data_IF_519371052568
#
_entry.id   IF_519371052568
#
_cell.length_a   1.000
_cell.length_b   1.000
_cell.length_c   1.000
_cell.angle_alpha   90.00
_cell.angle_beta   90.00
_cell.angle_gamma   90.00
#
_symmetry.space_group_name_H-M   'P 1'
#
loop_
_entity.id
_entity.type
_entity.pdbx_description
1 polymer ?
#
# COMPACT_ATOMS: atom_id res chain seq x y z
N UNK A 1 12.06 9.57 32.38
CA UNK A 1 11.28 9.09 31.46
C UNK A 1 9.98 10.24 30.80
N UNK A 2 9.30 11.07 31.32
CA UNK A 2 8.86 12.11 31.17
C UNK A 2 9.21 13.14 30.53
N UNK A 3 11.22 13.38 30.38
CA UNK A 3 11.40 14.71 29.76
C UNK A 3 11.20 13.96 28.78
N UNK A 4 12.33 13.08 28.18
CA UNK A 4 12.48 11.68 27.16
C UNK A 4 11.10 12.57 26.23
N UNK A 5 9.85 11.98 26.84
CA UNK A 5 8.50 11.96 26.15
C UNK A 5 8.52 13.60 25.32
N UNK A 6 8.80 14.13 26.35
CA UNK A 6 8.41 15.78 26.17
C UNK A 6 9.79 16.27 24.92
N UNK A 7 11.61 15.65 25.03
CA UNK A 7 11.88 15.99 23.90
C UNK A 7 11.40 15.27 22.59
N UNK A 8 11.04 13.92 22.35
CA UNK A 8 10.52 13.17 21.26
C UNK A 8 9.41 14.41 20.88
N UNK A 9 8.39 14.83 21.62
CA UNK A 9 7.53 15.61 21.05
C UNK A 9 7.92 16.49 19.85
N UNK A 10 8.70 17.66 20.95
CA UNK A 10 9.65 18.63 20.63
C UNK A 10 10.12 18.91 19.64
N UNK A 11 11.14 17.60 19.34
CA UNK A 11 11.75 17.04 17.76
C UNK A 11 10.86 16.84 16.82
N UNK A 12 9.57 16.18 17.32
CA UNK A 12 8.78 16.19 15.89
C UNK A 12 8.00 17.58 15.29
N UNK A 13 7.17 18.34 16.34
CA UNK A 13 7.10 19.84 16.15
C UNK A 13 7.92 20.78 15.38
N UNK A 14 9.25 20.80 15.80
CA UNK A 14 10.53 21.42 14.85
C UNK A 14 10.94 20.63 14.10
N UNK A 15 10.61 19.32 13.14
CA UNK A 15 10.66 18.40 12.09
C UNK A 15 9.72 19.01 11.38
N UNK A 16 8.55 18.77 11.72
CA UNK A 16 7.14 19.66 11.34
C UNK A 16 7.42 20.65 10.23
N UNK A 17 7.92 21.29 10.89
CA UNK A 17 7.87 23.37 11.06
C UNK A 17 8.80 22.96 10.17
N UNK A 18 10.08 22.87 10.25
CA UNK A 18 10.96 23.01 9.11
C UNK A 18 10.90 22.60 7.78
N UNK A 19 9.88 21.45 7.16
CA UNK A 19 9.33 21.00 6.04
C UNK A 19 8.18 21.05 5.70
N UNK A 20 7.34 22.08 6.19
CA UNK A 20 5.77 22.38 5.87
C UNK A 20 4.97 20.73 5.61
N UNK A 21 5.38 20.16 6.91
CA UNK A 21 4.69 18.79 7.04
C UNK A 21 3.80 18.74 8.22
N UNK A 22 2.82 18.12 7.58
CA UNK A 22 0.95 18.20 8.85
C UNK A 22 1.30 17.21 9.33
N UNK A 23 0.74 16.75 10.68
CA UNK A 23 0.27 15.57 12.08
C UNK A 23 -0.82 15.66 11.34
N UNK A 24 -1.35 14.13 10.57
CA UNK A 24 -2.49 13.83 9.90
C UNK A 24 -3.14 12.64 10.93
N UNK A 25 -4.04 12.68 11.62
CA UNK A 25 -4.49 11.99 13.23
C UNK A 25 -4.96 10.92 12.49
N UNK A 26 -4.67 9.52 13.13
CA UNK A 26 -5.79 8.53 12.54
C UNK A 26 -7.16 8.48 12.32
N UNK A 27 -7.92 8.39 11.53
CA UNK A 27 -9.70 8.48 11.79
C UNK A 27 -10.79 7.55 12.20
N UNK A 28 -11.51 7.17 12.60
CA UNK A 28 -12.46 6.11 13.14
C UNK A 28 -13.05 6.24 11.68
N UNK A 29 -13.25 7.24 11.09
CA UNK A 29 -14.00 7.24 9.88
C UNK A 29 -14.13 5.95 8.67
N UNK A 30 -13.42 5.63 8.39
CA UNK A 30 -13.24 3.90 7.37
C UNK A 30 -12.94 4.59 6.20
N UNK A 31 -12.90 5.82 6.26
CA UNK A 31 -12.46 6.41 4.99
C UNK A 31 -10.85 6.42 4.87
N UNK A 32 -9.94 6.60 3.56
CA UNK A 32 -9.03 6.67 3.20
C UNK A 32 -8.66 7.17 2.05
N UNK A 33 -7.78 8.46 2.45
CA UNK A 33 -7.80 9.09 1.21
C UNK A 33 -6.16 9.85 1.34
N UNK A 34 -5.01 10.04 0.49
CA UNK A 34 -4.20 10.86 0.46
C UNK A 34 -4.48 12.31 -0.33
N UNK A 35 -4.14 13.09 -0.37
CA UNK A 35 -4.07 14.09 -1.04
C UNK A 35 -2.47 14.97 -0.78
N UNK A 36 -1.94 15.02 -1.68
CA UNK A 36 -0.77 15.39 -2.18
C UNK A 36 0.37 14.81 -1.27
N UNK A 37 0.19 13.94 -1.15
CA UNK A 37 1.20 12.82 -0.21
C UNK A 37 2.51 12.56 -0.84
N UNK A 38 3.69 13.50 -0.22
CA UNK A 38 4.98 13.06 -0.69
C UNK A 38 6.18 11.82 0.07
N UNK A 39 6.33 11.23 -0.38
CA UNK A 39 7.02 10.14 0.07
C UNK A 39 8.53 10.45 0.85
N UNK A 40 8.65 10.42 2.09
CA UNK A 40 9.78 10.95 2.75
C UNK A 40 10.48 10.28 2.70
N UNK A 41 11.27 9.06 1.71
CA UNK A 41 12.22 8.78 1.44
C UNK A 41 13.03 9.03 -0.01
N UNK A 42 12.27 9.73 -0.74
CA UNK A 42 12.46 10.27 -2.12
C UNK A 42 12.88 11.93 -1.93
N UNK A 43 14.32 12.04 -2.51
CA UNK A 43 14.65 13.32 -2.75
C UNK A 43 13.91 14.51 -3.44
N UNK A 44 13.22 14.21 -4.65
CA UNK A 44 12.17 15.02 -5.36
C UNK A 44 11.13 14.11 -5.04
N UNK A 45 10.09 13.54 -4.62
CA UNK A 45 8.62 13.28 -4.66
C UNK A 45 8.13 13.70 -5.53
N UNK A 46 7.14 13.18 -6.74
CA UNK A 46 5.61 13.54 -7.02
C UNK A 46 4.72 13.93 -5.78
N UNK A 47 4.12 14.70 -5.64
CA UNK A 47 2.68 14.19 -4.94
C UNK A 47 1.69 13.14 -5.53
N UNK A 48 1.40 12.51 -4.55
CA UNK A 48 0.19 11.30 -5.08
C UNK A 48 -0.73 11.63 -4.23
N UNK A 49 -2.04 11.84 -5.20
CA UNK A 49 -3.75 11.69 -4.33
C UNK A 49 -4.19 10.69 -4.99
N UNK A 50 -4.69 9.95 -3.84
CA UNK A 50 -5.71 8.45 -4.32
C UNK A 50 -6.63 7.90 -3.26
N UNK A 51 -7.59 7.83 -3.62
CA UNK A 51 -8.83 7.27 -2.86
C UNK A 51 -8.24 5.80 -2.80
N UNK A 52 -7.96 5.52 -1.43
CA UNK A 52 -8.19 3.77 -0.85
C UNK A 52 -8.84 3.42 0.32
N UNK A 53 -10.51 3.85 -0.25
CA UNK A 53 -11.58 3.68 0.91
C UNK A 53 -11.88 2.76 0.39
N UNK A 54 -11.90 1.45 -0.46
CA UNK A 54 -12.26 0.15 -0.94
C UNK A 54 -11.37 -0.69 0.34
N UNK A 55 -11.94 -1.99 0.26
CA UNK A 55 -11.52 -3.01 1.03
C UNK A 55 -10.19 -3.26 0.17
N UNK A 56 -10.40 -3.36 -1.60
CA UNK A 56 -9.00 -3.77 -1.98
C UNK A 56 -8.39 -2.55 -3.33
N UNK A 57 -7.29 -2.50 -3.28
CA UNK A 57 -6.84 -1.46 -4.29
C UNK A 57 -6.11 -2.31 -4.86
N UNK A 58 -6.24 -2.49 -5.98
CA UNK A 58 -5.37 -3.37 -7.46
C UNK A 58 -4.63 -2.33 -7.88
N UNK A 59 -3.63 -1.84 -7.84
CA UNK A 59 -2.63 -1.19 -8.76
C UNK A 59 -2.26 -2.22 -9.92
N UNK A 60 -2.45 -1.63 -11.21
CA UNK A 60 -2.01 -2.39 -12.54
C UNK A 60 -0.98 -2.03 -12.90
N UNK A 61 -1.04 -2.12 -14.25
CA UNK A 61 0.17 -1.18 -14.97
C UNK A 61 1.28 -2.21 -15.19
N UNK A 62 2.19 -1.44 -16.20
CA UNK A 62 4.02 -2.18 -16.52
C UNK A 62 4.56 -1.88 -15.46
N UNK A 63 5.59 -2.78 -15.50
CA UNK A 63 6.94 -3.01 -13.87
C UNK A 63 7.26 -1.51 -13.79
N UNK A 64 7.71 -1.02 -14.44
CA UNK A 64 8.37 0.43 -14.58
C UNK A 64 7.28 1.43 -13.98
N UNK A 65 5.93 1.27 -14.33
CA UNK A 65 5.02 2.51 -14.19
C UNK A 65 4.85 3.09 -12.54
N UNK A 66 5.62 2.52 -11.44
CA UNK A 66 5.85 2.82 -10.14
C UNK A 66 4.90 2.59 -9.31
N UNK A 67 4.21 1.16 -9.32
CA UNK A 67 3.08 0.55 -8.84
C UNK A 67 3.52 0.19 -7.29
N UNK A 68 4.83 -0.17 -7.52
CA UNK A 68 5.40 -0.88 -5.71
C UNK A 68 5.62 0.51 -4.82
N UNK A 69 6.12 1.89 -5.54
CA UNK A 69 6.35 2.86 -5.30
C UNK A 69 4.77 3.32 -4.42
N UNK A 70 3.79 3.33 -5.51
CA UNK A 70 2.60 3.98 -5.56
C UNK A 70 2.60 2.73 -3.92
N UNK A 71 2.58 1.67 -3.80
CA UNK A 71 1.77 0.65 -2.52
C UNK A 71 2.54 1.09 -1.69
N UNK A 72 3.87 1.26 -1.22
CA UNK A 72 4.86 1.74 -0.47
C UNK A 72 4.31 3.27 0.13
N UNK A 73 4.17 4.07 -0.79
CA UNK A 73 3.17 5.42 -0.21
C UNK A 73 2.69 4.98 0.55
N UNK A 74 1.45 4.63 0.31
CA UNK A 74 0.00 4.12 0.98
C UNK A 74 0.51 3.49 2.53
N UNK A 75 1.75 2.60 2.46
CA UNK A 75 1.97 2.05 3.42
C UNK A 75 2.61 2.94 4.42
N UNK A 76 3.39 3.65 3.69
CA UNK A 76 3.97 4.82 4.59
C UNK A 76 3.37 5.97 5.11
N UNK A 77 2.19 6.20 4.18
CA UNK A 77 1.49 6.86 4.99
C UNK A 77 0.82 6.63 5.91
N UNK A 78 0.25 5.24 6.13
CA UNK A 78 -0.63 4.56 7.23
C UNK A 78 0.18 4.64 8.20
N UNK A 79 1.37 4.72 8.04
CA UNK A 79 2.59 3.97 8.95
C UNK A 79 3.01 5.54 10.19
N UNK A 80 3.54 6.59 9.05
CA UNK A 80 3.18 7.55 9.67
C UNK A 80 2.33 8.08 10.19
N UNK A 81 0.93 7.99 10.18
CA UNK A 81 -0.04 8.66 10.77
C UNK A 81 -0.14 7.63 11.73
N UNK A 82 -0.55 6.29 11.95
CA UNK A 82 0.07 5.69 13.13
C UNK A 82 0.85 5.98 14.18
N UNK A 83 2.04 6.00 13.94
CA UNK A 83 3.01 6.57 15.22
C UNK A 83 3.36 8.05 15.47
N UNK A 84 2.10 9.19 14.70
CA UNK A 84 2.06 10.38 14.58
C UNK A 84 3.19 11.02 14.63
N UNK A 85 3.94 10.88 13.25
CA UNK A 85 5.30 11.21 12.78
C UNK A 85 4.43 12.19 11.47
N UNK A 86 5.24 13.27 11.54
CA UNK A 86 4.73 14.42 10.74
C UNK A 86 5.07 14.40 9.24
N UNK A 87 4.31 14.25 8.38
CA UNK A 87 4.97 13.99 6.83
C UNK A 87 4.28 15.10 5.48
N UNK A 88 4.89 15.21 4.75
CA UNK A 88 4.24 16.23 3.72
C UNK A 88 3.26 15.63 3.00
N UNK A 89 2.12 16.21 3.51
CA UNK A 89 0.49 15.93 2.39
C UNK A 89 -0.73 17.08 2.39
N UNK A 90 -1.46 16.89 1.39
CA UNK A 90 -2.35 18.10 2.22
C UNK A 90 -3.11 17.71 3.60
N UNK A 91 -3.59 18.80 4.07
CA UNK A 91 -4.59 18.48 5.24
C UNK A 91 -5.83 17.86 5.18
N UNK A 92 -6.72 17.33 3.77
CA UNK A 92 -7.90 16.65 3.43
C UNK A 92 -7.29 15.08 3.55
N UNK A 93 -5.95 14.80 3.76
CA UNK A 93 -5.60 13.68 4.28
C UNK A 93 -6.18 13.03 5.26
N UNK A 94 -6.72 11.58 5.10
CA UNK A 94 -7.83 11.03 5.67
C UNK A 94 -7.23 9.58 5.85
N UNK A 95 -6.67 8.54 7.13
CA UNK A 95 -6.13 7.55 7.30
C UNK A 95 -6.74 6.98 8.64
N UNK A 96 -7.18 5.89 8.32
CA UNK A 96 -7.94 4.76 8.76
C UNK A 96 -6.97 4.77 10.55
N UNK A 97 -7.40 4.19 11.35
CA UNK A 97 -6.55 3.65 12.87
C UNK A 97 -6.30 2.22 12.26
N UNK A 98 -5.46 1.60 11.27
CA UNK A 98 -5.24 0.27 11.29
C UNK A 98 -4.34 -0.30 12.69
N UNK A 99 -5.15 -1.61 13.15
CA UNK A 99 -4.28 -1.78 14.83
C UNK A 99 -2.85 -2.58 14.24
N UNK A 100 -2.95 -3.29 13.02
CA UNK A 100 -1.27 -3.65 12.25
C UNK A 100 -1.31 -3.83 10.93
N UNK A 101 -0.32 -3.18 10.10
CA UNK A 101 0.62 -3.30 9.11
C UNK A 101 1.24 -3.92 8.40
N UNK A 102 0.62 -4.97 7.63
CA UNK A 102 1.58 -5.81 6.79
C UNK A 102 2.21 -5.31 5.77
N UNK A 103 3.49 -6.45 5.03
CA UNK A 103 3.65 -5.86 3.44
C UNK A 103 4.30 -7.38 3.29
N UNK A 104 3.63 -7.77 2.09
CA UNK A 104 4.35 -9.12 1.35
C UNK A 104 5.03 -8.66 0.46
N UNK A 105 6.43 -8.46 0.46
CA UNK A 105 7.13 -7.33 -0.78
C UNK A 105 8.04 -8.56 -1.29
N UNK A 106 8.56 -8.83 -2.72
CA UNK A 106 9.44 -9.17 -3.16
C UNK A 106 10.74 -9.09 -2.52
N UNK A 107 11.33 -9.68 -1.71
CA UNK A 107 12.97 -9.71 -1.61
C UNK A 107 13.89 -10.48 -2.34
N UNK A 108 14.71 -9.53 -3.12
CA UNK A 108 15.50 -10.16 -4.56
C UNK A 108 16.85 -11.11 -3.36
N UNK A 109 16.82 -10.77 -2.50
CA UNK A 109 17.65 -11.50 -1.47
C UNK A 109 17.12 -12.46 -0.47
N UNK A 110 15.89 -12.98 -0.62
CA UNK A 110 15.22 -14.20 0.37
C UNK A 110 15.61 -15.79 -1.08
N UNK A 111 16.38 -15.63 -2.02
CA UNK A 111 16.36 -16.72 -2.76
C UNK A 111 17.01 -17.46 -2.23
N UNK A 112 17.28 -17.83 -0.71
CA UNK A 112 18.12 -18.93 -0.12
C UNK A 112 17.42 -19.77 0.27
N UNK A 113 15.87 -19.99 0.52
CA UNK A 113 15.37 -21.12 0.56
C UNK A 113 14.75 -21.62 -0.08
N UNK A 114 14.37 -22.79 -0.58
CA UNK A 114 14.38 -23.93 -1.27
C UNK A 114 12.89 -24.31 -1.47
N UNK A 115 11.86 -23.43 -0.92
CA UNK A 115 10.60 -23.06 -1.05
C UNK A 115 10.10 -22.14 -2.02
N UNK A 116 9.58 -23.02 -3.35
CA UNK A 116 9.04 -22.27 -4.48
C UNK A 116 8.05 -20.78 -3.37
N UNK A 117 8.68 -19.96 -4.53
CA UNK A 117 8.20 -18.53 -4.54
C UNK A 117 6.44 -18.36 -3.79
N UNK A 118 6.05 -19.15 -4.68
CA UNK A 118 4.37 -19.18 -4.13
C UNK A 118 4.00 -20.09 -2.91
N UNK A 119 4.78 -20.86 -2.26
CA UNK A 119 4.63 -21.58 -1.06
C UNK A 119 4.66 -20.97 -0.12
N UNK A 120 5.66 -20.09 -0.16
CA UNK A 120 6.49 -19.14 0.49
C UNK A 120 5.32 -17.69 0.73
N UNK A 121 4.66 -17.52 -0.06
CA UNK A 121 3.34 -16.15 -0.07
C UNK A 121 2.25 -16.84 0.12
N UNK A 122 2.08 -18.19 0.06
CA UNK A 122 0.98 -18.79 0.51
C UNK A 122 1.05 -18.92 2.26
N UNK A 123 2.18 -19.31 2.58
CA UNK A 123 2.66 -19.12 4.43
C UNK A 123 2.13 -17.45 4.60
N UNK A 124 2.85 -16.78 4.15
CA UNK A 124 2.78 -15.26 4.63
C UNK A 124 1.03 -14.89 4.41
N UNK A 125 0.34 -14.97 3.66
CA UNK A 125 -0.82 -15.00 3.59
C UNK A 125 -1.79 -15.27 4.56
N UNK A 126 -1.61 -16.81 4.95
CA UNK A 126 -2.07 -18.17 6.01
C UNK A 126 -1.61 -17.35 7.82
N UNK A 127 -0.55 -16.25 7.69
CA UNK A 127 -0.41 -15.36 8.59
C UNK A 127 -1.23 -14.26 9.16
N UNK A 128 -2.14 -13.92 7.88
CA UNK A 128 -2.87 -13.01 8.21
C UNK A 128 -4.57 -13.04 8.67
N UNK A 129 -4.69 -14.79 8.06
CA UNK A 129 -6.17 -14.61 8.35
C UNK A 129 -6.36 -14.61 9.80
N UNK A 130 -5.83 -14.36 10.61
CA UNK A 130 -5.87 -14.34 12.11
C UNK A 130 -6.29 -12.61 12.56
N UNK A 131 -5.49 -12.01 11.53
CA UNK A 131 -5.72 -10.52 12.25
C UNK A 131 -6.73 -9.83 11.63
N UNK A 132 -7.65 -8.60 12.41
CA UNK A 132 -8.78 -7.73 12.35
C UNK A 132 -8.25 -6.71 12.00
N UNK A 133 -8.87 -5.57 11.48
CA UNK A 133 -8.93 -4.36 11.33
C UNK A 133 -7.08 -4.19 10.97
N UNK A 134 -6.62 -4.58 9.98
CA UNK A 134 -5.11 -4.24 9.01
C UNK A 134 -5.09 -4.27 7.68
N UNK A 135 -4.49 -3.35 7.50
CA UNK A 135 -3.70 -3.16 6.05
C UNK A 135 -2.63 -4.19 5.88
N UNK A 136 -2.63 -4.39 4.50
CA UNK A 136 -1.87 -5.38 3.94
C UNK A 136 -1.14 -4.96 2.52
N UNK A 137 -0.27 -4.67 2.38
CA UNK A 137 0.59 -4.12 0.89
C UNK A 137 1.25 -5.71 0.30
N UNK A 138 0.86 -5.79 -0.85
CA UNK A 138 1.48 -7.24 -1.33
C UNK A 138 1.46 -6.71 -3.15
N UNK A 139 3.42 -6.61 -3.05
CA UNK A 139 3.71 -6.33 -3.99
C UNK A 139 3.80 -7.65 -5.48
N UNK A 140 3.14 -7.54 -6.41
CA UNK A 140 3.48 -8.59 -7.30
C UNK A 140 3.01 -9.91 -7.36
N UNK A 141 1.17 -10.00 -6.39
CA UNK A 141 0.80 -11.16 -6.19
C UNK A 141 0.86 -12.44 -6.85
N UNK A 142 1.35 -12.51 -8.10
CA UNK A 142 1.15 -13.61 -9.31
C UNK A 142 3.18 -14.04 -8.73
N UNK A 143 3.92 -13.31 -8.45
CA UNK A 143 5.15 -13.86 -8.34
C UNK A 143 5.25 -15.29 -8.25
N UNK A 144 5.72 -16.57 -9.16
CA UNK A 144 5.58 -17.87 -8.77
C UNK A 144 5.23 -18.65 -8.64
N UNK A 145 4.33 -18.25 -9.88
CA UNK A 145 2.82 -19.41 -10.32
C UNK A 145 2.69 -19.33 -11.84
N UNK A 146 2.19 -20.05 -12.44
CA UNK A 146 1.64 -20.29 -13.88
C UNK A 146 0.70 -19.07 -13.50
N UNK A 147 0.31 -18.07 -14.49
CA UNK A 147 -0.73 -16.81 -14.27
C UNK A 147 -2.05 -17.31 -14.47
N UNK A 148 -3.27 -18.42 -14.82
CA UNK A 148 -4.33 -18.34 -15.12
C UNK A 148 -5.14 -19.74 -14.08
N UNK A 149 -4.10 -20.13 -13.82
CA UNK A 149 -4.64 -21.02 -12.47
C UNK A 149 -4.69 -20.20 -11.20
N UNK A 150 -3.21 -19.50 -10.81
CA UNK A 150 -3.14 -18.44 -9.88
C UNK A 150 -4.36 -17.31 -9.78
N UNK A 151 -4.68 -17.08 -10.88
CA UNK A 151 -5.56 -16.02 -11.03
C UNK A 151 -7.01 -16.11 -9.96
N UNK A 152 -7.09 -17.38 -10.14
CA UNK A 152 -8.48 -17.68 -9.32
C UNK A 152 -8.02 -18.17 -8.47
N UNK A 153 -7.02 -18.79 -7.99
CA UNK A 153 -6.86 -18.57 -6.80
C UNK A 153 -6.53 -17.96 -5.57
N UNK A 154 -6.12 -16.70 -6.55
CA UNK A 154 -5.79 -15.40 -5.44
C UNK A 154 -7.15 -14.55 -5.52
N UNK A 155 -7.97 -14.75 -6.42
CA UNK A 155 -9.28 -14.42 -6.44
C UNK A 155 -9.99 -14.74 -4.73
N UNK A 156 -9.89 -16.22 -4.64
CA UNK A 156 -10.66 -16.23 -3.09
C UNK A 156 -10.18 -16.19 -2.36
N UNK A 157 -8.83 -16.22 -2.04
CA UNK A 157 -7.92 -15.29 -1.11
C UNK A 157 -8.02 -14.33 -0.89
N UNK A 158 -8.52 -13.43 -1.76
CA UNK A 158 -8.31 -11.73 -1.93
C UNK A 158 -10.11 -11.28 -0.97
N UNK A 159 -11.09 -12.59 -1.31
CA UNK A 159 -12.18 -12.63 -1.14
C UNK A 159 -12.74 -12.68 0.38
N UNK A 160 -12.13 -13.78 0.71
CA UNK A 160 -11.59 -14.64 2.00
C UNK A 160 -11.34 -13.12 2.92
N UNK A 161 -10.34 -12.48 2.63
CA UNK A 161 -9.71 -11.19 3.08
C UNK A 161 -10.18 -10.30 3.76
N UNK A 162 -11.45 -9.69 2.10
CA UNK A 162 -12.44 -9.06 2.77
C UNK A 162 -13.00 -9.31 3.62
N UNK A 163 -13.68 -10.44 3.72
CA UNK A 163 -14.75 -10.59 4.80
C UNK A 163 -14.37 -10.67 6.07
N UNK A 164 -12.94 -10.53 6.39
CA UNK A 164 -12.07 -10.84 7.43
C UNK A 164 -11.56 -8.78 7.79
N UNK A 165 -12.54 -8.16 7.45
CA UNK A 165 -11.53 -6.64 7.81
C UNK A 165 -10.58 -6.89 7.29
N UNK A 166 -10.00 -6.87 6.13
CA UNK A 166 -8.62 -6.61 6.07
C UNK A 166 -8.73 -5.74 4.82
N UNK A 167 -7.67 -4.89 4.55
CA UNK A 167 -7.52 -3.61 3.71
C UNK A 167 -6.30 -4.29 2.94
N UNK A 168 -6.48 -4.62 1.85
CA UNK A 168 -5.37 -4.87 0.88
C UNK A 168 -5.19 -4.26 -0.14
N UNK A 169 -3.83 -3.80 0.10
CA UNK A 169 -3.39 -2.94 -1.08
C UNK A 169 -2.11 -4.06 -2.05
N UNK A 170 -3.13 -4.10 -3.67
CA UNK A 170 -2.02 -4.95 -4.60
C UNK A 170 -1.63 -4.64 -5.31
N UNK A 171 -0.20 -4.75 -6.05
CA UNK A 171 0.66 -4.44 -7.13
C UNK A 171 0.29 -6.04 -8.20
N UNK A 172 -0.22 -5.78 -8.98
CA UNK A 172 -0.13 -6.77 -10.45
C UNK A 172 0.02 -6.04 -11.80
N UNK A 173 0.84 -7.39 -12.48
CA UNK A 173 1.04 -7.04 -13.89
C UNK A 173 -0.05 -7.93 -14.66
N UNK A 174 -1.39 -8.69 -14.12
CA UNK A 174 -1.60 -10.07 -14.10
C UNK A 174 -3.01 -9.67 -14.84
N UNK A 175 -3.11 -9.25 -16.04
CA UNK A 175 -4.51 -8.78 -16.76
C UNK A 175 -5.65 -9.58 -16.26
N UNK A 176 -5.78 -10.58 -16.18
CA UNK A 176 -6.45 -11.62 -16.12
C UNK A 176 -7.17 -11.29 -14.27
N UNK A 177 -6.28 -11.38 -13.28
CA UNK A 177 -6.48 -11.60 -11.89
C UNK A 177 -7.62 -10.16 -12.25
N UNK A 178 -6.78 -9.03 -12.57
CA UNK A 178 -8.00 -7.64 -12.01
C UNK A 178 -9.31 -7.68 -13.06
N UNK A 179 -9.14 -8.24 -14.27
CA UNK A 179 -10.86 -8.35 -14.56
C UNK A 179 -11.67 -9.20 -14.03
N UNK A 180 -11.17 -10.19 -13.07
CA UNK A 180 -12.11 -11.65 -12.52
C UNK A 180 -12.04 -10.23 -10.95
N UNK A 181 -11.42 -9.03 -11.03
CA UNK A 181 -11.80 -8.78 -9.73
C UNK A 181 -12.75 -7.14 -9.80
N UNK A 182 -12.60 -6.70 -11.31
CA UNK A 182 -13.01 -5.46 -11.93
C UNK A 182 -14.84 -5.58 -11.61
N UNK A 183 -15.37 -6.65 -11.21
CA UNK A 183 -17.45 -6.37 -10.87
C UNK A 183 -17.59 -6.46 -9.30
N UNK A 184 -16.07 -6.70 -8.79
CA UNK A 184 -16.28 -6.54 -7.23
C UNK A 184 -16.48 -5.12 -6.62
N UNK A 185 -17.60 -4.77 -5.73
CA UNK A 185 -17.65 -3.71 -5.28
C UNK A 185 -16.85 -3.22 -4.33
N UNK A 186 -15.89 -3.76 -3.82
CA UNK A 186 -15.28 -3.81 -2.94
C UNK A 186 -13.59 -3.52 -3.27
N UNK A 187 -13.36 -3.62 -4.52
CA UNK A 187 -12.42 -3.64 -5.44
C UNK A 187 -12.06 -2.40 -5.99
N UNK A 188 -11.04 -1.66 -5.63
CA UNK A 188 -10.79 -0.78 -6.82
C UNK A 188 -9.86 -0.71 -7.44
N UNK A 189 -9.45 -0.61 -9.15
CA UNK A 189 -8.60 -0.53 -10.25
C UNK A 189 -8.35 0.71 -9.80
N UNK A 190 -6.68 0.38 -9.94
CA UNK A 190 -6.25 1.65 -10.51
C UNK A 190 -4.98 1.22 -11.87
N UNK A 191 -4.68 2.19 -12.77
CA UNK A 191 -3.62 2.10 -13.63
C UNK A 191 -2.62 3.36 -13.32
N UNK A 192 -1.78 2.50 -13.21
CA UNK A 192 -0.36 2.97 -13.18
C UNK A 192 0.17 3.51 -14.81
N UNK A 193 -0.10 5.11 -15.00
CA UNK A 193 0.19 5.70 -16.36
C UNK A 193 1.96 5.58 -17.02
N UNK A 194 2.51 5.33 -17.86
CA UNK A 194 3.39 5.20 -18.66
C UNK A 194 3.66 5.89 -19.62
N UNK A 195 4.72 6.41 -19.94
CA UNK A 195 5.28 7.53 -20.83
C UNK A 195 6.15 6.32 -21.91
N UNK A 196 5.57 6.05 -22.81
CA UNK A 196 5.75 4.75 -24.03
C UNK A 196 7.01 5.48 -24.74
N UNK A 197 6.84 6.56 -24.75
CA UNK A 197 8.18 7.78 -25.88
C UNK A 197 9.26 8.21 -25.00
N UNK A 198 9.13 8.62 -24.12
CA UNK A 198 10.68 8.73 -23.23
C UNK A 198 11.27 7.52 -22.13
N UNK A 199 9.81 6.74 -22.13
CA UNK A 199 10.23 5.08 -21.10
C UNK A 199 10.58 5.39 -19.77
N UNK A 200 9.57 6.19 -19.18
CA UNK A 200 9.79 6.65 -17.87
C UNK A 200 8.63 6.69 -17.35
N UNK A 201 8.13 5.83 -16.03
CA UNK A 201 7.03 5.52 -15.33
C UNK A 201 6.21 7.79 -15.31
N UNK A 202 5.27 7.83 -15.65
CA UNK A 202 4.57 9.15 -15.28
C UNK A 202 4.59 9.56 -13.63
N UNK A 203 4.48 8.56 -12.86
CA UNK A 203 4.07 8.28 -11.39
C UNK A 203 2.66 9.35 -11.38
N UNK A 204 1.41 9.04 -12.30
CA UNK A 204 0.18 9.77 -12.42
C UNK A 204 0.01 7.94 -12.52
N UNK A 205 -1.44 8.16 -11.57
CA UNK A 205 -2.43 7.17 -11.54
C UNK A 205 -4.19 7.12 -12.05
N UNK A 206 -4.54 6.36 -12.83
CA UNK A 206 -6.14 6.52 -13.41
C UNK A 206 -7.09 5.87 -12.29
N UNK A 207 -7.77 6.24 -11.16
CA UNK A 207 -8.98 5.50 -10.68
C UNK A 207 -10.35 5.39 -11.54
#
# INVERSE_FOLDING_TARGET
KEFDKFDHYQARLFFAKAGDKNFILPSKSGTNKLVDFCHPALSNPKPISIDFTKSVVMITGVNAGGKTMMLKSILAAVFLSKYLLPYKAHHDTVVSNFKSINAVLDDPQSVKNDISTFAGRMVEFSKLFGSKNAIVGVDEIELGTDSDEAASLFKVIIEDLIQRDIKIIITTHHKRLAALMASNENVELIAALYDEENRKPTYEFLQ
#
